data_IF_026451249496
#
_entry.id   IF_026451249496
#
_cell.length_a   1.000
_cell.length_b   1.000
_cell.length_c   1.000
_cell.angle_alpha   90.00
_cell.angle_beta   90.00
_cell.angle_gamma   90.00
#
_symmetry.space_group_name_H-M   'P 1'
#
loop_
_entity.id
_entity.type
_entity.pdbx_description
1 polymer ?
#
# COMPACT_ATOMS: atom_id res chain seq x y z
N UNK A 1 0.04 17.10 32.03
CA UNK A 1 -0.96 16.93 30.62
C UNK A 1 -2.38 17.38 31.92
N UNK A 2 -2.84 18.07 31.40
CA UNK A 2 -4.46 18.61 31.73
C UNK A 2 -5.34 18.16 30.57
N UNK A 3 -6.38 16.81 31.27
CA UNK A 3 -7.36 16.90 30.62
C UNK A 3 -8.89 17.44 30.87
N UNK A 4 -8.41 18.37 29.44
CA UNK A 4 -9.62 19.56 29.73
C UNK A 4 -11.20 19.20 30.16
N UNK A 5 -11.25 18.05 28.99
CA UNK A 5 -13.11 17.73 28.98
C UNK A 5 -13.25 16.56 29.09
N UNK A 6 -14.14 15.81 30.18
CA UNK A 6 -14.28 14.71 30.62
C UNK A 6 -15.70 14.52 30.37
N UNK A 7 -16.39 14.78 28.90
CA UNK A 7 -18.00 14.56 28.15
C UNK A 7 -17.73 12.81 28.60
N UNK A 8 -19.12 12.52 29.12
CA UNK A 8 -19.34 11.28 29.32
C UNK A 8 -19.85 10.58 28.07
N UNK A 9 -20.70 11.79 27.16
CA UNK A 9 -21.60 11.88 26.36
C UNK A 9 -21.04 11.37 24.88
N UNK A 10 -19.33 11.58 24.45
CA UNK A 10 -19.31 11.57 23.43
C UNK A 10 -18.57 9.63 23.23
N UNK A 11 -18.67 9.30 21.95
CA UNK A 11 -18.84 7.93 20.99
C UNK A 11 -17.26 8.08 21.49
N UNK A 12 -16.76 7.02 22.97
CA UNK A 12 -15.34 6.87 23.06
C UNK A 12 -14.31 6.57 21.63
N UNK A 13 -13.35 6.98 21.28
CA UNK A 13 -12.25 6.38 20.38
C UNK A 13 -11.75 5.52 20.76
N UNK A 14 -11.90 4.37 20.38
CA UNK A 14 -11.38 2.97 20.77
C UNK A 14 -10.21 2.59 19.66
N UNK A 15 -9.94 2.97 18.53
CA UNK A 15 -8.27 3.25 18.38
C UNK A 15 -8.38 4.39 17.26
N UNK A 16 -6.85 4.54 16.66
CA UNK A 16 -6.33 5.51 16.13
C UNK A 16 -5.50 5.00 15.01
N UNK A 17 -5.61 5.36 14.03
CA UNK A 17 -4.65 4.99 12.90
C UNK A 17 -3.84 6.59 12.63
N UNK A 18 -2.54 6.86 12.38
CA UNK A 18 -1.91 7.71 11.67
C UNK A 18 -1.81 7.39 10.36
N UNK A 19 -1.16 8.24 9.28
CA UNK A 19 -1.09 8.40 8.04
C UNK A 19 0.41 7.89 7.89
N UNK A 20 0.94 7.12 7.16
CA UNK A 20 2.35 6.30 7.08
C UNK A 20 3.24 7.42 5.71
N UNK A 21 2.17 8.28 4.88
CA UNK A 21 2.83 8.51 3.74
C UNK A 21 3.39 10.12 4.23
N UNK A 22 4.54 10.52 4.31
CA UNK A 22 5.33 11.62 4.50
C UNK A 22 4.78 12.69 3.58
N UNK A 23 4.10 13.16 3.60
CA UNK A 23 3.24 14.76 3.22
C UNK A 23 3.86 15.80 4.00
N UNK A 24 4.56 17.07 3.32
CA UNK A 24 4.18 18.18 3.69
C UNK A 24 2.91 19.06 4.21
N UNK A 25 2.60 19.57 5.37
CA UNK A 25 1.91 20.42 5.47
C UNK A 25 1.56 21.89 5.84
N UNK A 26 2.15 22.07 4.44
CA UNK A 26 2.46 23.73 3.96
C UNK A 26 0.91 24.07 3.71
N UNK A 27 0.56 25.61 3.36
CA UNK A 27 -0.40 25.72 2.52
C UNK A 27 -0.53 25.80 1.24
N UNK A 28 0.99 25.62 0.79
CA UNK A 28 0.92 25.16 -0.74
C UNK A 28 0.82 23.87 -1.32
N UNK A 29 1.12 22.71 0.14
CA UNK A 29 0.77 21.38 -0.05
C UNK A 29 -0.60 20.97 -0.28
N UNK A 30 -0.97 21.77 1.03
CA UNK A 30 -2.52 21.63 1.47
C UNK A 30 -4.07 22.44 -0.26
N UNK A 31 -2.97 23.17 -0.70
CA UNK A 31 -4.02 23.41 -1.58
C UNK A 31 -3.74 22.56 -2.85
N UNK A 32 -2.72 22.18 -3.15
CA UNK A 32 -2.28 21.32 -3.92
C UNK A 32 -3.02 19.99 -4.25
N UNK A 33 -2.94 19.58 -2.59
CA UNK A 33 -4.09 18.36 -2.40
C UNK A 33 -5.80 18.32 -2.62
N UNK A 34 -6.29 19.45 -2.12
CA UNK A 34 -7.06 20.67 -2.46
C UNK A 34 -7.87 20.16 -3.87
N UNK A 35 -6.71 21.07 -4.56
CA UNK A 35 -6.50 21.64 -6.50
C UNK A 35 -6.75 19.62 -7.40
N UNK A 36 -5.95 19.58 -6.83
CA UNK A 36 -5.57 17.79 -7.26
C UNK A 36 -7.01 16.78 -7.23
N UNK A 37 -7.29 16.95 -5.68
CA UNK A 37 -7.88 15.80 -5.10
C UNK A 37 -6.79 14.44 -4.79
N UNK A 38 -6.41 14.72 -4.34
CA UNK A 38 -5.38 13.93 -3.37
C UNK A 38 -4.67 14.02 -2.18
N UNK A 39 -5.90 13.01 -1.38
CA UNK A 39 -5.85 12.95 -0.11
C UNK A 39 -5.03 11.97 1.03
N UNK A 40 -4.02 10.86 0.01
CA UNK A 40 -3.01 10.58 0.38
C UNK A 40 -2.43 11.07 1.55
N UNK A 41 -2.13 10.34 2.93
CA UNK A 41 -1.68 11.17 4.27
C UNK A 41 -1.84 12.41 5.01
N UNK A 42 -2.96 12.90 4.33
CA UNK A 42 -3.65 13.72 4.87
C UNK A 42 -4.86 13.69 5.49
N UNK A 43 -5.55 12.43 5.91
CA UNK A 43 -6.22 11.59 6.61
C UNK A 43 -5.83 11.11 7.91
N UNK A 44 -6.28 11.03 9.30
CA UNK A 44 -6.28 10.44 10.14
C UNK A 44 -7.43 9.42 10.44
N UNK A 45 -7.60 8.07 10.78
CA UNK A 45 -8.49 7.37 11.59
C UNK A 45 -8.65 6.89 12.68
N UNK A 46 -10.22 7.07 12.88
CA UNK A 46 -10.79 6.97 14.63
C UNK A 46 -11.49 5.89 14.08
N UNK A 47 -11.46 4.31 14.84
CA UNK A 47 -12.39 3.90 15.11
C UNK A 47 -13.14 4.40 16.73
N UNK A 48 -14.85 4.33 16.44
CA UNK A 48 -15.39 4.48 18.21
C UNK A 48 -15.95 3.03 17.84
N UNK A 49 -16.85 3.11 19.21
CA UNK A 49 -17.63 2.24 20.18
C UNK A 49 -18.61 1.89 19.91
N UNK A 50 -19.07 2.65 19.03
CA UNK A 50 -20.27 2.66 17.80
C UNK A 50 -20.41 1.81 16.57
N UNK A 51 -19.03 1.41 16.67
CA UNK A 51 -18.95 0.45 14.83
C UNK A 51 -18.18 1.45 14.19
N UNK A 52 -18.40 2.82 14.43
CA UNK A 52 -17.53 3.40 13.14
C UNK A 52 -16.26 3.94 12.84
N UNK A 53 -15.69 4.33 11.69
CA UNK A 53 -14.62 4.36 11.31
C UNK A 53 -14.50 5.79 10.83
N UNK A 54 -14.18 7.25 11.26
CA UNK A 54 -14.15 8.31 10.57
C UNK A 54 -12.56 8.95 10.47
N UNK A 55 -12.45 9.05 9.03
CA UNK A 55 -11.20 9.35 8.78
C UNK A 55 -11.06 11.17 8.68
N UNK A 56 -10.92 12.18 9.45
CA UNK A 56 -10.66 13.24 10.12
C UNK A 56 -9.34 13.68 8.71
N UNK A 57 -9.36 14.98 8.82
CA UNK A 57 -8.10 15.45 8.16
C UNK A 57 -7.41 16.00 9.55
N UNK A 58 -6.03 15.78 9.16
CA UNK A 58 -4.62 15.87 10.09
C UNK A 58 -4.77 16.99 10.57
N UNK A 59 -4.70 18.46 9.98
CA UNK A 59 -4.59 19.52 10.65
C UNK A 59 -5.76 20.21 11.37
N UNK A 60 -7.34 20.07 10.20
CA UNK A 60 -8.50 21.01 10.21
C UNK A 60 -9.35 19.73 11.31
N UNK A 61 -9.00 18.76 11.81
CA UNK A 61 -9.90 17.76 12.17
C UNK A 61 -11.17 17.86 11.64
N UNK A 62 -11.54 18.29 10.20
CA UNK A 62 -13.20 18.00 9.47
C UNK A 62 -12.89 16.54 8.90
N UNK A 63 -13.90 16.38 9.31
CA UNK A 63 -14.80 14.75 8.50
C UNK A 63 -14.24 14.65 7.33
N UNK A 64 -13.44 13.67 6.94
CA UNK A 64 -13.28 13.49 5.19
C UNK A 64 -13.87 12.49 4.88
N UNK A 65 -14.03 11.66 5.88
CA UNK A 65 -15.08 10.34 5.55
C UNK A 65 -15.60 9.43 6.77
N UNK A 66 -16.94 8.87 6.44
CA UNK A 66 -17.19 8.04 7.50
C UNK A 66 -17.77 6.89 7.10
N UNK A 67 -17.22 5.59 7.83
CA UNK A 67 -17.44 4.20 7.10
C UNK A 67 -18.74 3.48 8.93
N UNK A 68 -19.00 2.65 8.33
CA UNK A 68 -20.12 2.35 9.61
C UNK A 68 -19.72 0.83 8.82
N UNK A 69 -19.35 0.13 10.48
CA UNK A 69 -18.76 -1.08 9.95
C UNK A 69 -20.30 -1.79 10.14
N UNK A 70 -20.41 -2.78 8.71
CA UNK A 70 -21.66 -3.38 8.69
C UNK A 70 -22.09 -4.38 9.86
N UNK A 71 -22.58 -4.00 10.80
CA UNK A 71 -23.71 -4.53 11.48
C UNK A 71 -24.99 -5.02 11.06
N UNK A 72 -24.52 -5.20 9.57
CA UNK A 72 -26.08 -5.61 8.66
C UNK A 72 -25.64 -5.68 7.37
N UNK A 73 -26.01 -7.30 6.93
CA UNK A 73 -26.02 -8.02 5.54
C UNK A 73 -25.48 -6.97 4.54
N UNK A 74 -24.80 -7.71 3.48
CA UNK A 74 -25.36 -7.12 2.46
C UNK A 74 -26.57 -7.00 1.94
N UNK A 75 -26.67 -5.71 1.83
CA UNK A 75 -28.37 -5.13 1.63
C UNK A 75 -27.74 -5.22 0.36
N UNK A 76 -28.22 -5.80 -1.06
CA UNK A 76 -28.27 -5.56 -2.08
C UNK A 76 -29.43 -4.34 -2.17
N UNK A 77 -29.50 -3.52 -3.08
CA UNK A 77 -30.38 -2.51 -3.06
C UNK A 77 -31.35 -3.03 -3.02
N UNK A 78 -32.66 -2.86 -2.90
CA UNK A 78 -34.14 -3.20 -2.63
C UNK A 78 -35.01 -4.23 -1.69
N UNK A 79 -34.26 -4.44 -0.88
CA UNK A 79 -35.76 -5.22 0.40
C UNK A 79 -36.18 -4.47 1.29
N UNK A 80 -36.82 -4.01 1.64
CA UNK A 80 -37.68 -3.04 2.59
C UNK A 80 -37.44 -3.69 3.59
N UNK A 81 -37.10 -3.17 4.88
CA UNK A 81 -37.14 -2.74 6.39
C UNK A 81 -38.18 -3.75 7.01
N UNK A 82 -37.93 -4.95 7.15
CA UNK A 82 -39.12 -5.81 8.02
C UNK A 82 -38.53 -5.24 9.82
N UNK A 83 -39.54 -5.18 10.59
CA UNK A 83 -39.33 -4.47 11.87
C UNK A 83 -39.38 -5.95 12.63
N UNK A 84 -38.25 -6.37 12.66
CA UNK A 84 -37.37 -7.30 13.64
C UNK A 84 -37.02 -6.74 15.20
N UNK A 85 -37.78 -7.38 16.09
CA UNK A 85 -37.57 -6.81 17.42
C UNK A 85 -36.11 -6.91 17.88
N UNK A 86 -35.53 -5.77 18.32
CA UNK A 86 -34.32 -5.19 18.72
C UNK A 86 -33.94 -6.15 19.80
N UNK A 87 -33.00 -7.22 19.89
CA UNK A 87 -32.50 -7.40 20.70
C UNK A 87 -31.62 -7.06 22.18
N UNK A 88 -31.63 -7.25 23.05
CA UNK A 88 -30.99 -6.25 23.96
C UNK A 88 -29.59 -6.78 23.74
N UNK A 89 -28.91 -5.79 23.44
CA UNK A 89 -27.96 -5.33 22.20
C UNK A 89 -26.17 -5.96 22.92
N UNK A 90 -25.95 -7.05 22.47
CA UNK A 90 -24.44 -7.17 23.08
C UNK A 90 -23.53 -6.33 22.43
N UNK A 91 -22.67 -6.12 22.98
CA UNK A 91 -21.40 -5.32 22.63
C UNK A 91 -21.11 -4.91 21.33
N UNK A 92 -21.21 -3.43 20.58
CA UNK A 92 -21.23 -3.01 19.26
C UNK A 92 -20.04 -3.67 18.65
N UNK A 93 -20.26 -4.53 17.21
CA UNK A 93 -18.50 -4.69 16.36
C UNK A 93 -17.79 -3.41 16.42
N UNK A 94 -16.22 -3.07 17.40
CA UNK A 94 -16.18 -2.20 16.79
C UNK A 94 -14.59 -2.24 17.04
N UNK A 95 -13.48 -1.42 16.82
CA UNK A 95 -12.12 -2.02 16.23
C UNK A 95 -11.16 -1.61 17.41
N UNK A 96 -10.42 -2.44 17.97
CA UNK A 96 -9.49 -2.02 18.74
C UNK A 96 -8.30 -1.86 18.19
N UNK A 97 -7.68 -2.23 17.65
CA UNK A 97 -6.61 -1.43 16.41
C UNK A 97 -6.96 -1.37 14.95
N UNK A 98 -6.45 -0.28 15.01
CA UNK A 98 -6.31 0.17 13.49
C UNK A 98 -4.91 0.90 13.11
N UNK A 99 -4.78 0.52 11.42
CA UNK A 99 -2.93 1.20 10.77
C UNK A 99 -3.83 0.93 9.31
N UNK A 100 -2.69 2.09 9.22
CA UNK A 100 -2.50 2.46 7.11
C UNK A 100 -1.47 1.51 7.04
N UNK A 101 -1.75 1.29 5.48
CA UNK A 101 -0.69 1.25 4.82
C UNK A 101 -0.04 1.69 4.71
N UNK A 102 1.22 1.70 4.01
CA UNK A 102 2.32 2.82 3.49
C UNK A 102 2.30 3.45 3.00
N UNK A 103 1.56 3.97 1.55
CA UNK A 103 0.70 4.74 0.66
C UNK A 103 -0.97 5.20 1.15
N UNK A 104 -1.06 5.09 2.68
CA UNK A 104 -2.46 5.60 3.21
C UNK A 104 -3.84 5.33 2.37
N UNK A 105 -3.55 4.07 1.66
CA UNK A 105 -4.76 3.51 0.41
C UNK A 105 -5.22 2.29 0.91
N UNK A 106 -4.91 1.33 2.12
CA UNK A 106 -5.71 0.82 2.66
C UNK A 106 -5.28 0.60 4.23
N UNK A 107 -6.22 0.59 5.29
CA UNK A 107 -6.71 1.16 6.56
C UNK A 107 -6.92 -0.65 7.01
N UNK A 108 -5.91 -1.38 7.90
CA UNK A 108 -6.20 -2.85 8.41
C UNK A 108 -6.83 -2.75 9.75
N UNK A 109 -7.15 -3.76 10.28
CA UNK A 109 -8.18 -3.06 11.72
C UNK A 109 -8.65 -4.57 12.21
N UNK A 110 -8.79 -5.17 13.21
CA UNK A 110 -8.98 -5.79 14.31
C UNK A 110 -10.03 -5.65 15.22
N UNK A 111 -11.25 -6.37 14.91
CA UNK A 111 -12.32 -5.81 15.56
C UNK A 111 -12.45 -6.21 17.40
N UNK A 112 -12.88 -6.03 17.98
CA UNK A 112 -13.24 -6.54 19.20
C UNK A 112 -13.80 -7.86 19.36
N UNK A 113 -13.43 -8.50 18.48
CA UNK A 113 -13.49 -10.51 18.05
C UNK A 113 -12.33 -10.91 18.14
N UNK A 114 -11.28 -10.14 17.97
CA UNK A 114 -10.09 -10.69 17.22
C UNK A 114 -9.98 -10.51 15.61
N UNK A 115 -10.84 -10.62 14.67
CA UNK A 115 -10.72 -10.57 13.95
C UNK A 115 -10.15 -9.58 12.96
N UNK A 116 -9.39 -9.84 11.70
CA UNK A 116 -8.66 -8.96 10.86
C UNK A 116 -9.79 -8.34 9.83
N UNK A 117 -9.92 -7.03 9.88
CA UNK A 117 -10.51 -6.47 8.69
C UNK A 117 -9.29 -6.05 7.65
N UNK A 118 -9.99 -5.47 6.34
CA UNK A 118 -9.26 -4.93 5.60
C UNK A 118 -9.90 -3.72 4.81
N UNK A 119 -9.42 -2.93 4.88
CA UNK A 119 -10.92 -1.59 4.48
C UNK A 119 -10.04 -0.66 2.82
N UNK A 120 -10.72 -0.74 1.98
CA UNK A 120 -9.78 -0.03 0.69
C UNK A 120 -10.13 1.24 0.85
N UNK A 121 -9.03 2.62 1.15
CA UNK A 121 -9.08 3.73 1.16
C UNK A 121 -9.03 4.70 0.08
N UNK A 122 -10.12 5.20 -0.98
CA UNK A 122 -9.63 6.07 -1.61
C UNK A 122 -9.14 7.12 -1.66
N UNK A 123 -7.86 7.10 -2.70
CA UNK A 123 -7.20 8.52 -2.71
C UNK A 123 -7.53 9.60 -3.01
N UNK A 124 -9.19 9.87 -3.73
CA UNK A 124 -9.74 10.97 -3.53
C UNK A 124 -10.60 10.94 -2.56
N UNK A 125 -11.01 10.21 -1.64
CA UNK A 125 -11.89 9.99 -0.65
C UNK A 125 -13.50 10.37 -0.80
N UNK A 126 -13.37 9.42 -1.95
CA UNK A 126 -14.87 9.63 -2.07
C UNK A 126 -15.32 10.47 -3.87
N UNK A 127 -14.03 11.43 -3.90
CA UNK A 127 -14.29 12.46 -5.36
C UNK A 127 -14.23 11.82 -6.51
N UNK A 128 -14.77 11.89 -7.49
CA UNK A 128 -14.97 11.63 -8.46
C UNK A 128 -13.49 12.50 -9.09
N UNK A 129 -13.01 11.55 -9.73
CA UNK A 129 -12.09 12.39 -10.87
C UNK A 129 -11.99 11.61 -12.33
N UNK A 130 -11.68 12.52 -13.15
CA UNK A 130 -11.08 11.51 -14.27
C UNK A 130 -10.26 10.50 -14.33
N UNK A 131 -10.02 9.94 -15.24
CA UNK A 131 -9.42 9.10 -15.21
C UNK A 131 -7.51 9.50 -15.88
N UNK A 132 -7.62 10.63 -16.11
CA UNK A 132 -5.97 11.09 -16.42
C UNK A 132 -5.61 11.39 -14.92
N UNK A 133 -6.17 12.10 -14.09
CA UNK A 133 -5.80 12.67 -12.61
C UNK A 133 -5.65 11.53 -12.08
N UNK A 134 -6.84 10.33 -12.16
CA UNK A 134 -6.68 9.00 -11.44
C UNK A 134 -5.59 7.88 -11.89
N UNK A 135 -5.33 8.16 -12.85
CA UNK A 135 -3.76 7.26 -13.38
C UNK A 135 -2.33 8.26 -12.95
N UNK A 136 -2.13 9.84 -12.98
CA UNK A 136 -1.52 10.40 -12.07
C UNK A 136 -0.97 10.10 -10.41
N UNK A 137 -2.47 9.85 -10.06
CA UNK A 137 -2.53 9.89 -8.38
C UNK A 137 -1.66 8.58 -7.87
N UNK A 138 -2.11 7.04 -8.68
CA UNK A 138 -1.34 5.49 -8.73
C UNK A 138 0.12 5.89 -9.14
N UNK A 139 0.05 6.76 -10.28
CA UNK A 139 1.56 6.42 -11.18
C UNK A 139 2.60 7.49 -9.68
N UNK A 140 2.34 8.18 -9.04
CA UNK A 140 3.13 9.27 -7.74
C UNK A 140 3.08 8.08 -6.70
N UNK A 141 2.21 7.20 -6.71
CA UNK A 141 2.30 6.12 -5.58
C UNK A 141 3.56 5.35 -5.89
N UNK A 142 3.26 4.91 -7.11
CA UNK A 142 4.10 3.47 -7.44
C UNK A 142 5.68 4.13 -7.80
N UNK A 143 5.75 5.22 -7.92
CA UNK A 143 7.29 5.72 -7.91
C UNK A 143 7.66 6.07 -6.63
N UNK A 144 7.11 6.82 -6.04
CA UNK A 144 7.31 6.80 -4.31
C UNK A 144 7.32 5.47 -3.50
N UNK A 145 6.75 4.20 -3.80
CA UNK A 145 6.96 2.76 -3.86
C UNK A 145 8.47 2.44 -4.00
N UNK A 146 8.76 2.51 -5.58
CA UNK A 146 9.79 2.19 -5.78
C UNK A 146 11.07 2.67 -5.13
N UNK A 147 10.78 3.65 -5.06
CA UNK A 147 12.25 5.17 -4.63
C UNK A 147 12.50 4.63 -3.37
N UNK A 148 11.39 4.39 -2.24
CA UNK A 148 11.32 3.95 -1.08
C UNK A 148 11.41 2.29 -0.73
N UNK A 149 11.27 1.58 -1.24
CA UNK A 149 11.21 0.45 -1.59
C UNK A 149 9.98 -0.13 -0.49
N UNK A 150 9.31 0.80 -0.20
CA UNK A 150 7.73 0.49 -0.07
C UNK A 150 6.94 -0.41 -0.70
N UNK A 151 6.23 -1.39 -0.15
CA UNK A 151 5.43 -2.33 -0.93
C UNK A 151 4.15 -1.12 -1.68
N UNK A 152 3.99 -1.89 -2.92
CA UNK A 152 2.91 -0.82 -3.86
C UNK A 152 1.38 -1.79 -3.64
N UNK A 153 1.26 -3.00 -2.89
CA UNK A 153 -0.32 -3.97 -2.88
C UNK A 153 -1.37 -2.99 -2.92
N UNK A 154 -1.03 -2.05 -2.11
CA UNK A 154 -2.30 -0.82 -1.42
C UNK A 154 -2.36 -0.05 -2.52
N UNK A 155 -1.38 0.17 -3.89
CA UNK A 155 -1.95 1.08 -4.63
C UNK A 155 -2.45 0.45 -5.87
N UNK A 156 -2.09 -1.28 -5.77
CA UNK A 156 -2.80 -2.18 -7.02
C UNK A 156 -4.20 -2.09 -6.35
N UNK A 157 -4.98 -2.28 -5.44
CA UNK A 157 -6.22 -2.15 -5.01
C UNK A 157 -7.31 -1.38 -5.89
N UNK A 158 -6.31 0.11 -6.44
CA UNK A 158 -6.88 0.92 -7.00
C UNK A 158 -6.64 1.46 -8.39
N UNK A 159 -5.84 -0.12 -9.21
CA UNK A 159 -5.71 0.31 -10.39
C UNK A 159 -7.00 -0.63 -11.49
N UNK A 160 -7.45 -0.41 -12.04
CA UNK A 160 -8.13 -1.03 -13.09
C UNK A 160 -7.71 -1.57 -14.03
N UNK A 161 -7.91 -2.82 -14.59
CA UNK A 161 -7.48 -3.69 -15.91
C UNK A 161 -7.49 -2.43 -16.83
N UNK A 162 -8.48 -1.91 -17.12
CA UNK A 162 -8.10 -0.96 -18.45
C UNK A 162 -7.35 0.10 -17.78
N UNK A 163 -6.75 0.42 -16.78
CA UNK A 163 -5.27 1.61 -16.96
C UNK A 163 -4.23 0.83 -16.95
N UNK A 164 -4.28 -0.80 -16.58
CA UNK A 164 -2.68 -1.76 -16.63
C UNK A 164 -1.87 -0.92 -17.79
N UNK A 165 -2.11 -1.02 -18.77
CA UNK A 165 -1.54 -0.53 -20.12
C UNK A 165 -0.90 0.80 -20.22
N UNK A 166 -1.62 1.48 -19.50
CA UNK A 166 -1.17 3.26 -19.37
C UNK A 166 0.10 3.04 -18.60
N UNK A 167 -0.33 2.98 -17.04
CA UNK A 167 0.44 2.75 -15.77
C UNK A 167 1.72 2.03 -16.53
N UNK A 168 2.09 0.97 -16.98
CA UNK A 168 2.81 0.47 -17.57
C UNK A 168 4.19 1.02 -18.05
N UNK A 169 3.23 1.72 -18.90
CA UNK A 169 3.88 2.52 -19.86
C UNK A 169 4.72 3.59 -19.50
N UNK A 170 3.61 4.98 -18.74
CA UNK A 170 4.08 5.90 -17.82
C UNK A 170 5.21 5.93 -16.54
N UNK A 171 4.93 4.69 -16.31
CA UNK A 171 6.16 3.99 -15.27
C UNK A 171 6.90 3.88 -15.74
N UNK A 172 7.23 3.24 -17.16
CA UNK A 172 8.89 3.09 -17.53
C UNK A 172 9.01 4.30 -18.54
N UNK A 173 8.36 5.01 -18.73
CA UNK A 173 9.17 6.48 -19.21
C UNK A 173 9.64 7.41 -18.30
N UNK A 174 8.89 7.14 -16.92
CA UNK A 174 9.17 7.85 -15.87
C UNK A 174 10.71 7.77 -15.47
N UNK A 175 10.38 6.07 -15.38
CA UNK A 175 12.02 5.35 -14.80
C UNK A 175 13.24 5.50 -16.04
N UNK A 176 12.75 5.79 -17.53
CA UNK A 176 13.97 5.84 -18.70
C UNK A 176 14.50 7.20 -18.71
N UNK A 177 13.86 8.21 -17.98
CA UNK A 177 13.85 9.74 -17.70
C UNK A 177 15.28 9.84 -16.49
N UNK A 178 15.40 8.95 -15.92
CA UNK A 178 16.57 8.77 -14.70
C UNK A 178 17.56 8.98 -15.08
N UNK A 179 18.67 9.45 -14.53
CA UNK A 179 20.20 9.12 -15.16
C UNK A 179 20.44 7.99 -14.42
N UNK A 180 21.19 7.12 -15.41
CA UNK A 180 21.84 5.75 -15.46
C UNK A 180 22.33 5.17 -13.69
N UNK A 181 22.74 5.72 -12.68
CA UNK A 181 22.80 5.47 -11.56
C UNK A 181 21.53 5.26 -11.01
N UNK A 182 20.59 6.24 -11.05
CA UNK A 182 19.31 5.84 -10.70
C UNK A 182 18.76 4.89 -11.11
N UNK A 183 18.79 4.68 -12.55
CA UNK A 183 17.87 2.98 -13.09
C UNK A 183 18.63 1.81 -12.82
N UNK A 184 20.12 1.84 -12.88
CA UNK A 184 20.77 0.74 -12.02
C UNK A 184 19.82 0.12 -10.43
N UNK A 185 19.97 1.16 -9.77
CA UNK A 185 19.59 1.14 -8.29
C UNK A 185 17.72 0.41 -8.26
N UNK A 186 17.34 1.01 -9.13
CA UNK A 186 15.60 0.64 -8.94
C UNK A 186 15.13 -0.13 -10.17
N UNK A 187 16.67 -0.89 -11.37
CA UNK A 187 16.35 -1.70 -11.79
C UNK A 187 15.45 -2.65 -11.67
N UNK A 188 15.87 -3.56 -10.60
CA UNK A 188 14.80 -4.93 -10.02
C UNK A 188 13.34 -4.26 -9.51
N UNK A 189 13.24 -3.49 -8.72
CA UNK A 189 12.32 -2.58 -8.38
C UNK A 189 11.02 -2.31 -9.56
N UNK A 190 11.60 -1.84 -10.37
CA UNK A 190 10.47 -1.53 -11.70
C UNK A 190 10.13 -3.05 -12.57
N UNK A 191 11.01 -3.65 -12.56
CA UNK A 191 10.10 -4.66 -13.23
C UNK A 191 9.52 -5.91 -12.17
N UNK A 192 9.40 -5.82 -10.85
CA UNK A 192 8.62 -6.09 -9.62
C UNK A 192 7.18 -5.34 -9.75
N UNK A 193 7.47 -4.11 -9.93
CA UNK A 193 5.91 -3.35 -10.22
C UNK A 193 5.30 -3.54 -11.03
N UNK A 194 6.31 -3.80 -12.42
CA UNK A 194 5.69 -4.21 -13.94
C UNK A 194 4.91 -5.40 -13.53
N UNK A 195 5.40 -6.46 -12.97
CA UNK A 195 4.92 -8.06 -13.35
C UNK A 195 3.77 -7.83 -12.12
N UNK A 196 3.29 -6.80 -11.71
CA UNK A 196 2.47 -6.82 -10.50
C UNK A 196 1.06 -6.05 -11.00
N UNK A 197 1.42 -4.96 -11.39
CA UNK A 197 0.67 -4.55 -12.06
C UNK A 197 -0.22 -5.32 -13.77
N UNK A 198 0.78 -6.15 -14.34
CA UNK A 198 0.34 -7.29 -15.65
C UNK A 198 -0.39 -8.15 -15.02
N UNK A 199 -0.56 -8.51 -13.72
CA UNK A 199 -1.62 -9.53 -12.79
C UNK A 199 -2.52 -8.64 -13.56
N UNK A 200 -3.27 -7.31 -12.98
CA UNK A 200 -4.16 -7.18 -12.88
C UNK A 200 -5.22 -6.93 -14.28
N UNK A 201 -4.42 -7.33 -15.38
CA UNK A 201 -5.07 -7.62 -16.70
C UNK A 201 -5.01 -8.78 -17.73
N UNK A 202 -5.94 -9.74 -17.97
CA UNK A 202 -6.05 -10.69 -18.56
C UNK A 202 -4.72 -10.62 -19.77
N UNK A 203 -5.37 -9.42 -20.36
CA UNK A 203 -4.77 -8.84 -21.85
C UNK A 203 -2.90 -8.70 -21.72
N UNK A 204 -2.48 -8.83 -20.15
CA UNK A 204 -1.12 -8.88 -19.90
C UNK A 204 -0.50 -9.66 -19.47
N UNK A 205 -1.38 -10.85 -18.76
CA UNK A 205 -0.94 -11.77 -17.94
C UNK A 205 0.25 -12.88 -18.22
N UNK A 206 0.47 -12.96 -19.91
CA UNK A 206 1.72 -13.45 -20.54
C UNK A 206 3.08 -12.82 -20.28
N UNK A 207 2.91 -11.37 -20.14
CA UNK A 207 4.13 -10.53 -19.75
C UNK A 207 4.63 -10.33 -18.38
N UNK A 208 3.30 -10.75 -17.42
CA UNK A 208 3.75 -10.75 -15.86
C UNK A 208 4.68 -11.83 -15.86
N UNK A 209 4.35 -13.13 -16.60
CA UNK A 209 5.44 -14.43 -16.58
C UNK A 209 6.65 -14.18 -17.55
N UNK A 210 6.95 -12.90 -18.60
CA UNK A 210 7.97 -12.71 -18.71
C UNK A 210 8.94 -11.71 -17.41
N UNK A 211 7.92 -11.02 -16.97
CA UNK A 211 8.66 -10.08 -15.74
C UNK A 211 9.29 -10.83 -14.79
N UNK A 212 8.41 -12.02 -14.41
CA UNK A 212 8.84 -13.02 -13.32
C UNK A 212 10.08 -13.65 -13.61
N UNK A 213 9.76 -14.30 -14.52
CA UNK A 213 11.22 -15.13 -15.46
C UNK A 213 12.91 -14.17 -15.23
N UNK A 214 12.43 -13.04 -16.03
CA UNK A 214 13.53 -11.87 -15.51
C UNK A 214 13.73 -11.68 -13.90
N UNK A 215 13.07 -11.34 -13.01
CA UNK A 215 13.25 -11.48 -11.64
C UNK A 215 14.21 -12.63 -11.11
N UNK A 216 13.73 -13.63 -11.49
CA UNK A 216 14.24 -15.40 -11.07
C UNK A 216 15.36 -15.19 -11.93
N UNK A 217 15.78 -14.81 -12.91
CA UNK A 217 17.10 -14.79 -13.76
C UNK A 217 17.83 -13.59 -13.03
N UNK A 218 17.37 -12.53 -12.74
CA UNK A 218 18.17 -11.69 -11.77
C UNK A 218 18.46 -11.77 -10.77
N UNK A 219 17.89 -12.70 -9.87
CA UNK A 219 18.35 -13.72 -8.67
C UNK A 219 19.16 -14.67 -8.74
N UNK A 220 19.65 -15.88 -10.08
CA UNK A 220 20.40 -16.28 -10.41
C UNK A 220 21.71 -15.97 -10.45
N UNK A 221 21.35 -14.41 -11.36
CA UNK A 221 22.76 -14.08 -11.94
C UNK A 221 23.36 -12.93 -10.57
N UNK A 222 22.42 -12.74 -9.68
CA UNK A 222 22.84 -11.99 -8.04
C UNK A 222 23.67 -13.09 -7.06
N UNK A 223 23.03 -14.09 -6.89
CA UNK A 223 23.41 -15.22 -5.95
C UNK A 223 24.87 -16.01 -6.68
N UNK A 224 24.56 -16.11 -8.67
CA UNK A 224 26.65 -16.81 -8.80
C UNK A 224 27.21 -15.30 -8.79
N UNK A 225 26.99 -14.15 -9.06
CA UNK A 225 27.82 -12.81 -8.82
C UNK A 225 28.39 -12.98 -7.26
N UNK A 226 28.06 -13.02 -6.25
CA UNK A 226 27.84 -13.04 -5.03
C UNK A 226 29.04 -14.04 -4.26
N UNK A 227 28.32 -15.27 -4.72
CA UNK A 227 29.68 -16.42 -4.65
C UNK A 227 31.20 -16.12 -5.33
N UNK A 228 31.20 -15.49 -6.30
CA UNK A 228 32.28 -14.80 -7.13
C UNK A 228 33.04 -13.74 -6.51
N UNK A 229 31.98 -13.31 -5.38
CA UNK A 229 33.09 -11.69 -5.35
C UNK A 229 34.14 -11.97 -4.05
N UNK A 230 35.12 -11.46 -3.57
CA UNK A 230 35.91 -12.31 -2.54
C UNK A 230 35.11 -11.49 -1.58
N UNK A 231 34.84 -12.64 -0.47
CA UNK A 231 34.84 -11.74 0.99
C UNK A 231 35.66 -11.21 2.15
N UNK A 232 36.67 -11.43 1.54
CA UNK A 232 37.78 -10.82 2.41
C UNK A 232 38.71 -10.07 1.52
N UNK A 233 38.88 -8.72 1.17
CA UNK A 233 40.21 -8.09 0.70
C UNK A 233 41.40 -7.94 0.69
N UNK A 234 41.40 -9.18 1.54
CA UNK A 234 43.24 -9.58 2.17
C UNK A 234 43.42 -11.10 1.54
N UNK A 235 43.20 -11.57 0.72
CA UNK A 235 43.32 -12.70 0.44
C UNK A 235 43.64 -12.97 -1.05
N UNK A 236 44.82 -12.35 -1.66
CA UNK A 236 45.07 -12.81 -2.95
C UNK A 236 44.93 -13.77 -3.90
N UNK A 237 45.25 -14.88 -3.24
CA UNK A 237 45.37 -16.42 -3.88
C UNK A 237 44.59 -16.85 -4.16
N UNK A 238 43.22 -17.12 -3.61
CA UNK A 238 41.97 -17.92 -4.26
C UNK A 238 41.04 -17.01 -5.10
N UNK A 239 41.07 -17.59 -6.29
CA UNK A 239 40.22 -17.32 -7.76
C UNK A 239 38.88 -17.51 -6.98
N UNK A 240 38.06 -16.57 -7.63
CA UNK A 240 36.40 -16.99 -7.26
C UNK A 240 35.93 -18.33 -7.84
N UNK A 241 36.81 -18.93 -8.87
CA UNK A 241 36.78 -20.38 -9.41
C UNK A 241 37.21 -21.48 -8.13
N UNK A 242 37.83 -21.62 -7.70
CA UNK A 242 38.21 -22.12 -6.50
C UNK A 242 37.85 -22.04 -5.24
N UNK A 243 36.83 -20.91 -5.22
CA UNK A 243 35.97 -20.67 -3.88
C UNK A 243 34.62 -21.55 -4.58
N UNK A 244 34.21 -21.31 -5.45
CA UNK A 244 32.87 -22.04 -6.26
C UNK A 244 33.55 -23.78 -6.14
N UNK A 245 34.65 -24.06 -6.38
CA UNK A 245 34.71 -25.43 -6.20
C UNK A 245 34.85 -26.03 -4.66
N UNK A 246 35.23 -24.70 -3.74
CA UNK A 246 35.28 -25.54 -2.41
C UNK A 246 33.67 -25.55 -2.18
N UNK A 247 32.98 -24.83 -2.28
CA UNK A 247 31.76 -24.75 -1.49
C UNK A 247 30.80 -25.94 -2.16
N UNK A 248 31.14 -26.16 -3.73
CA UNK A 248 30.53 -27.49 -4.53
C UNK A 248 30.89 -28.95 -3.52
N UNK A 249 31.74 -28.77 -3.17
CA UNK A 249 32.81 -29.80 -2.98
C UNK A 249 32.22 -29.93 -1.15
N UNK A 250 31.61 -28.89 -0.67
CA UNK A 250 31.23 -29.24 0.75
C UNK A 250 30.10 -29.57 0.68
N UNK A 251 28.64 -29.58 -0.22
CA UNK A 251 27.44 -29.88 -0.55
C UNK A 251 27.71 -31.69 -0.72
N UNK A 252 28.15 -31.93 -1.28
CA UNK A 252 28.30 -33.35 -1.56
C UNK A 252 28.49 -34.39 -0.45
N UNK A 253 28.88 -33.99 0.82
CA UNK A 253 28.99 -34.83 1.76
C UNK A 253 27.65 -35.10 2.90
N UNK A 254 26.49 -35.20 1.83
CA UNK A 254 25.06 -35.66 2.32
C UNK A 254 24.16 -36.69 1.19
#
# INVERSE_FOLDING_TARGET
WRILSATNDLDRVSAVALPKLPISISNTDLKVASDTKFFPGLGLALAFHDGSIQILHRLSLHTMGVFYGSSGSSQRVGEEPAIKRQRAGGPTLHFKALQFSWTSLALVGVDNHGKLHMLRVSPSMGQMLDINTSLRHLLFLLEYCMVTGYDWWDVLLHAQPSMVHNLLEKLHEEYMRQNQALQQVLSTRIVAVKASLCKLSSATAARACDFHAKLLLIAISSTLKSLLRPHVLNTPDKSPGDRLSEICAKNTDT
#
